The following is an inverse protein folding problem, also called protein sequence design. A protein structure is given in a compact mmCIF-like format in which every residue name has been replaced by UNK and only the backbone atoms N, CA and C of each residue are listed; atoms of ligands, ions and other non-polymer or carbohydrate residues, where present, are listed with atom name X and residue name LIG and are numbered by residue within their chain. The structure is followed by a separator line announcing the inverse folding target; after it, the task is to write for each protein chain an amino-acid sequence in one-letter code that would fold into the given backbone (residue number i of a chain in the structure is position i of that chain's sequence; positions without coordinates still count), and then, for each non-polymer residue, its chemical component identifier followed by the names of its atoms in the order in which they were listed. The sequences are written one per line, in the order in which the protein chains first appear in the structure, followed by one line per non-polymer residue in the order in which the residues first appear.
data_IF_805148196069
#
_entry.id   IF_805148196069
#
_cell.length_a   1.000
_cell.length_b   1.000
_cell.length_c   1.000
_cell.angle_alpha   90.00
_cell.angle_beta   90.00
_cell.angle_gamma   90.00
#
_symmetry.space_group_name_H-M   'P 1'
#
loop_
_entity.id
_entity.type
_entity.pdbx_description
1 polymer ?
#
# COMPACT_ATOMS: atom_id res chain seq x y z
N UNK A 1 3.61 1.15 -1.04
CA UNK A 1 2.30 0.96 -1.22
C UNK A 1 2.54 -0.82 -0.93
N UNK A 2 1.96 -1.36 0.00
CA UNK A 2 1.74 -2.67 0.62
C UNK A 2 0.13 -2.79 0.45
N UNK A 3 0.29 -3.91 -0.67
CA UNK A 3 -1.43 -4.16 -1.27
C UNK A 3 -1.69 -5.72 -0.35
N UNK A 4 -3.16 -5.68 -0.15
CA UNK A 4 -3.22 -7.34 0.05
C UNK A 4 -5.14 -7.33 -0.20
N UNK A 5 -5.31 -8.26 -0.82
CA UNK A 5 -6.79 -8.50 -1.44
C UNK A 5 -7.40 -6.99 -2.40
N UNK A 6 -6.30 -5.98 -2.50
CA UNK A 6 -6.26 -4.98 -4.02
C UNK A 6 -6.37 -3.94 -2.79
N UNK A 7 -6.11 -3.75 -1.81
CA UNK A 7 -6.54 -2.21 -0.28
C UNK A 7 -4.86 -2.39 -0.26
N UNK A 8 -4.84 -0.80 0.37
CA UNK A 8 -3.18 -0.65 0.78
C UNK A 8 -3.68 -1.06 2.34
N UNK A 9 -2.50 -1.79 2.95
CA UNK A 9 -2.79 -1.84 3.98
C UNK A 9 -0.94 -2.01 4.35
N UNK A 10 -1.38 -1.99 6.05
CA UNK A 10 0.58 -1.97 6.65
C UNK A 10 -0.15 -2.76 7.56
N UNK A 11 1.18 -3.25 7.45
CA UNK A 11 1.72 -4.28 8.92
C UNK A 11 2.49 -4.46 9.97
N UNK A 12 2.53 -4.14 10.78
CA UNK A 12 3.37 -3.88 12.42
C UNK A 12 4.20 -5.11 12.21
N UNK A 13 5.84 -4.38 12.12
CA UNK A 13 7.43 -5.86 11.51
C UNK A 13 6.79 -6.45 10.85
N UNK A 14 6.11 -6.40 9.74
CA UNK A 14 6.00 -7.72 8.99
C UNK A 14 4.89 -8.38 8.86
N UNK A 15 4.03 -8.42 10.08
CA UNK A 15 3.32 -9.72 11.18
C UNK A 15 1.76 -9.73 10.34
N UNK A 16 1.69 -10.42 8.99
CA UNK A 16 0.28 -10.17 8.43
C UNK A 16 -1.19 -10.35 9.14
N UNK A 17 -1.05 -11.04 10.22
CA UNK A 17 -2.36 -10.98 11.59
C UNK A 17 -2.38 -9.46 11.71
N UNK A 18 -1.34 -8.59 11.45
CA UNK A 18 -1.63 -7.65 11.85
C UNK A 18 -2.34 -6.05 11.00
N UNK A 19 -2.57 -6.61 9.55
CA UNK A 19 -2.30 -5.89 8.04
C UNK A 19 -4.15 -5.00 8.92
N UNK A 20 -3.39 -3.70 8.48
CA UNK A 20 -4.66 -2.65 9.13
C UNK A 20 -4.84 -1.77 7.08
N UNK A 21 -6.00 -1.68 7.19
CA UNK A 21 -6.06 -1.07 5.78
C UNK A 21 -5.48 0.67 6.35
N UNK A 22 -4.56 1.27 5.37
CA UNK A 22 -4.64 2.49 5.68
C UNK A 22 -5.76 3.66 5.04
N UNK A 23 -5.99 3.15 3.39
CA UNK A 23 -6.40 4.11 2.49
C UNK A 23 -7.81 2.98 1.85
N UNK A 24 -8.55 3.76 1.35
CA UNK A 24 -9.57 2.87 0.47
C UNK A 24 -9.35 2.46 -0.95
N UNK A 25 -8.47 2.59 -1.53
CA UNK A 25 -8.07 2.74 -2.97
C UNK A 25 -6.60 2.84 -3.43
N UNK A 26 -5.66 1.96 -3.89
CA UNK A 26 -4.41 2.09 -4.11
C UNK A 26 -3.90 3.16 -5.21
N UNK A 27 -5.07 3.40 -5.91
CA UNK A 27 -4.41 4.05 -7.09
C UNK A 27 -4.60 5.47 -6.92
N UNK A 28 -5.71 5.41 -6.03
CA UNK A 28 -5.82 7.16 -5.20
C UNK A 28 -4.69 7.38 -4.39
N UNK A 29 -3.94 6.74 -3.53
CA UNK A 29 -3.07 6.93 -2.71
C UNK A 29 -1.60 6.76 -3.50
N UNK A 30 -1.59 6.55 -4.64
CA UNK A 30 -0.26 6.64 -5.49
C UNK A 30 -0.57 7.84 -6.04
N UNK A 31 -1.47 8.26 -6.83
CA UNK A 31 -1.85 9.36 -7.08
C UNK A 31 -1.52 10.79 -6.46
N UNK A 32 -2.02 10.34 -5.12
CA UNK A 32 -1.58 12.13 -4.08
C UNK A 32 -0.14 11.33 -3.54
N UNK A 33 0.47 10.66 -4.16
CA UNK A 33 2.20 10.64 -3.83
C UNK A 33 2.59 11.22 -5.24
N UNK A 34 2.06 11.00 -6.62
CA UNK A 34 2.80 11.59 -7.77
C UNK A 34 2.27 12.99 -7.59
N UNK A 35 1.13 13.77 -6.93
CA UNK A 35 0.74 14.89 -6.72
C UNK A 35 1.56 15.39 -5.94
N UNK A 36 2.40 14.94 -5.00
CA UNK A 36 2.95 15.72 -3.78
C UNK A 36 4.49 15.92 -4.21
N UNK A 37 4.64 15.04 -5.43
CA UNK A 37 6.14 15.43 -6.37
C UNK A 37 6.73 14.01 -6.15
N UNK A 38 6.30 13.25 -5.69
CA UNK A 38 7.16 11.73 -6.10
C UNK A 38 7.56 11.39 -7.39
N UNK A 39 8.55 11.22 -7.66
CA UNK A 39 9.00 10.79 -8.89
C UNK A 39 8.85 9.20 -8.96
N UNK A 40 9.21 8.52 -7.64
CA UNK A 40 8.94 7.36 -7.96
C UNK A 40 8.14 6.76 -6.25
N UNK A 41 6.91 5.28 -7.24
CA UNK A 41 6.43 4.76 -6.19
C UNK A 41 6.84 3.16 -6.16
N UNK A 42 7.41 2.62 -4.58
CA UNK A 42 7.30 1.57 -4.04
C UNK A 42 6.01 0.45 -4.18
N UNK A 43 5.81 -0.55 -4.75
CA UNK A 43 4.49 -1.16 -4.60
C UNK A 43 5.16 -2.58 -4.27
N UNK A 44 4.25 -3.62 -3.12
CA UNK A 44 4.27 -4.53 -2.89
C UNK A 44 3.38 -5.34 -2.75
N UNK A 45 3.24 -6.50 -3.34
CA UNK A 45 1.55 -7.40 -3.60
C UNK A 45 1.94 -8.39 -2.79
N UNK A 46 1.59 -7.99 -1.65
CA UNK A 46 1.18 -8.79 -0.40
C UNK A 46 0.57 -10.25 -0.66
N UNK A 47 -0.37 -10.59 -1.61
CA UNK A 47 -0.90 -11.63 -1.96
C UNK A 47 -0.85 -13.07 -2.69
N UNK A 48 0.92 -12.54 -3.41
CA UNK A 48 1.52 -12.96 -3.86
C UNK A 48 2.86 -13.70 -3.42
N UNK A 49 3.10 -13.17 -1.93
CA UNK A 49 4.12 -13.26 -1.23
C UNK A 49 3.95 -14.09 -0.06
#
# INVERSE_FOLDING_TARGET
IDMMGGLPVRLYQGAYESAAQVADDVLKTALSFEKAGAEWIHMVDLDGA
#
